data_IF_702647356559
#
_entry.id   IF_702647356559
#
_cell.length_a   1.000
_cell.length_b   1.000
_cell.length_c   1.000
_cell.angle_alpha   90.00
_cell.angle_beta   90.00
_cell.angle_gamma   90.00
#
_symmetry.space_group_name_H-M   'P 1'
#
loop_
_entity.id
_entity.type
_entity.pdbx_description
1 polymer ?
#
# COMPACT_ATOMS: atom_id res chain seq x y z
N UNK A 1 -10.69 -6.96 -31.75
CA UNK A 1 -10.04 -7.48 -30.33
C UNK A 1 -9.89 -6.19 -29.44
N UNK A 2 -10.33 -4.95 -29.19
CA UNK A 2 -9.65 -4.06 -28.29
C UNK A 2 -9.01 -4.17 -27.08
N UNK A 3 -7.91 -4.31 -26.78
CA UNK A 3 -6.76 -4.51 -25.70
C UNK A 3 -7.25 -2.91 -24.72
N UNK A 4 -8.14 -3.21 -23.79
CA UNK A 4 -8.61 -2.46 -22.80
C UNK A 4 -7.31 -1.75 -22.17
N UNK A 5 -6.71 -0.66 -22.93
CA UNK A 5 -5.04 -0.46 -22.49
C UNK A 5 -5.85 0.50 -20.89
N UNK A 6 -5.83 -0.01 -19.64
CA UNK A 6 -5.79 0.32 -18.85
C UNK A 6 -4.50 0.96 -18.67
N UNK A 7 -5.02 2.29 -18.73
CA UNK A 7 -3.98 3.75 -18.88
C UNK A 7 -4.51 4.33 -17.43
N UNK A 8 -3.63 3.39 -16.67
CA UNK A 8 -3.44 4.49 -15.51
C UNK A 8 -2.43 4.17 -15.02
N UNK A 9 -1.78 4.58 -16.04
CA UNK A 9 0.12 5.23 -15.70
C UNK A 9 -0.54 6.29 -14.74
N UNK A 10 -0.36 5.93 -13.53
CA UNK A 10 -0.49 6.77 -12.54
C UNK A 10 -1.18 6.95 -11.03
N UNK A 11 -1.86 5.76 -11.07
CA UNK A 11 -2.80 5.71 -9.69
C UNK A 11 -2.54 4.04 -9.21
N UNK A 12 -1.14 4.35 -8.16
CA UNK A 12 -0.70 3.05 -7.42
C UNK A 12 -2.32 2.31 -6.78
N UNK A 13 -2.31 1.15 -6.73
CA UNK A 13 -2.85 -0.03 -6.30
C UNK A 13 -2.82 -0.18 -5.15
N UNK A 14 -4.54 -0.33 -4.39
CA UNK A 14 -4.20 -0.78 -3.27
C UNK A 14 -4.18 -1.53 -2.40
N UNK A 15 -3.16 -1.79 -1.55
CA UNK A 15 -2.75 -3.12 -0.55
C UNK A 15 -2.80 -3.05 0.76
N UNK A 16 -3.09 -4.22 1.34
CA UNK A 16 -2.86 -4.19 2.63
C UNK A 16 -1.96 -5.59 2.91
N UNK A 17 -1.37 -5.27 3.96
CA UNK A 17 -0.12 -5.89 4.72
C UNK A 17 -0.96 -6.64 5.81
N UNK A 18 -0.72 -8.35 5.65
CA UNK A 18 -1.56 -9.33 6.24
C UNK A 18 -2.55 -9.11 6.88
N UNK A 19 -3.48 -9.09 5.98
CA UNK A 19 -4.61 -8.82 5.58
C UNK A 19 -5.51 -8.10 6.59
N UNK A 20 -4.56 -6.50 6.83
CA UNK A 20 -4.59 -5.02 7.34
C UNK A 20 -4.04 -4.57 7.26
N UNK A 21 -4.47 -2.76 7.44
CA UNK A 21 -3.49 -1.90 7.50
C UNK A 21 -4.22 -1.48 6.20
N UNK A 22 -3.65 -0.41 5.29
CA UNK A 22 -3.48 -0.31 4.10
C UNK A 22 -2.28 0.78 3.55
N UNK A 23 -2.00 0.42 2.20
CA UNK A 23 -0.95 1.20 1.52
C UNK A 23 -0.98 1.45 0.04
N UNK A 24 -0.84 1.86 -0.38
CA UNK A 24 -0.25 2.27 -2.07
C UNK A 24 0.86 1.90 -3.03
N UNK A 25 0.82 1.08 -3.86
CA UNK A 25 1.85 0.00 -4.66
C UNK A 25 2.09 0.67 -5.64
N UNK A 26 3.23 1.80 -6.03
CA UNK A 26 3.40 1.89 -7.45
C UNK A 26 4.26 0.60 -7.87
N UNK A 27 4.52 0.64 -9.16
CA UNK A 27 5.64 -0.08 -9.66
C UNK A 27 7.12 -0.09 -8.95
N UNK A 28 7.77 1.14 -8.58
CA UNK A 28 8.83 1.27 -7.96
C UNK A 28 8.94 2.01 -6.45
N UNK A 29 7.50 1.64 -5.96
CA UNK A 29 7.34 2.57 -4.58
C UNK A 29 6.01 1.90 -3.42
N UNK A 30 6.69 2.09 -2.38
CA UNK A 30 5.47 1.70 -1.75
C UNK A 30 5.04 2.70 -0.39
N UNK A 31 3.77 3.38 -0.22
CA UNK A 31 3.12 3.99 0.20
C UNK A 31 2.38 3.65 1.84
N UNK A 32 3.12 3.54 2.84
CA UNK A 32 2.39 2.49 3.90
C UNK A 32 1.32 3.83 4.61
N UNK A 33 -0.04 3.65 4.41
CA UNK A 33 -0.72 4.81 5.13
C UNK A 33 -1.60 4.35 6.05
N UNK A 34 -1.21 3.03 6.53
CA UNK A 34 -2.12 2.50 7.64
C UNK A 34 -0.91 1.47 8.65
N UNK A 35 -0.37 1.59 9.57
CA UNK A 35 0.35 0.15 10.13
C UNK A 35 -0.63 -1.14 10.11
N UNK A 36 -0.27 -2.00 9.56
CA UNK A 36 -0.98 -3.14 10.07
C UNK A 36 -0.70 -3.81 11.67
N UNK A 37 0.29 -3.43 12.06
CA UNK A 37 0.96 -3.74 13.36
C UNK A 37 -0.27 -3.19 14.48
N UNK A 38 0.36 -2.27 14.56
CA UNK A 38 -0.21 -0.93 15.72
C UNK A 38 -1.35 0.13 15.04
N UNK A 39 -2.25 -0.47 13.94
CA UNK A 39 -3.32 0.20 13.47
C UNK A 39 -3.11 1.95 13.37
N UNK A 40 -2.08 2.44 13.54
CA UNK A 40 -1.58 3.81 13.50
C UNK A 40 -1.49 4.27 12.08
N UNK A 41 -1.70 5.71 11.85
CA UNK A 41 -1.93 6.56 10.28
C UNK A 41 -0.77 6.75 10.08
N UNK A 42 0.24 6.74 9.06
CA UNK A 42 1.31 7.63 8.81
C UNK A 42 0.89 8.97 7.91
N UNK A 43 1.41 9.49 8.63
CA UNK A 43 1.88 10.92 7.68
C UNK A 43 2.60 11.42 6.59
N UNK A 44 2.10 11.85 5.81
CA UNK A 44 2.24 11.80 4.17
C UNK A 44 4.01 11.51 3.88
N UNK A 45 4.80 11.63 4.35
CA UNK A 45 6.16 11.99 4.55
C UNK A 45 6.63 10.77 4.89
N UNK A 46 6.09 10.35 6.27
CA UNK A 46 6.38 8.83 6.51
C UNK A 46 6.25 7.78 5.95
N UNK A 47 4.62 7.80 5.33
CA UNK A 47 3.66 6.74 4.68
C UNK A 47 4.86 6.60 3.08
N UNK A 48 5.10 7.39 2.63
CA UNK A 48 5.95 7.73 1.25
C UNK A 48 6.92 6.79 1.14
N UNK A 49 7.74 6.78 2.74
CA UNK A 49 8.98 5.98 2.95
C UNK A 49 8.58 4.17 3.26
N UNK A 50 7.25 4.28 3.19
CA UNK A 50 6.78 2.41 3.28
C UNK A 50 7.03 2.03 4.43
N UNK A 51 7.51 2.52 5.83
CA UNK A 51 7.80 2.61 7.07
C UNK A 51 7.17 2.94 7.90
N UNK A 52 6.39 2.49 9.18
CA UNK A 52 5.42 3.37 10.27
C UNK A 52 6.31 3.61 11.17
N UNK A 53 5.73 5.04 11.46
CA UNK A 53 6.67 6.17 12.32
C UNK A 53 6.65 5.82 13.92
N UNK A 54 5.63 4.83 13.77
CA UNK A 54 5.36 4.93 15.58
C UNK A 54 5.82 3.31 15.93
N UNK A 55 5.95 2.19 14.92
CA UNK A 55 6.36 1.09 15.63
C UNK A 55 7.74 0.71 14.53
N UNK A 56 8.23 1.53 13.69
CA UNK A 56 9.14 1.35 12.99
C UNK A 56 9.28 -0.36 11.91
N UNK A 57 7.79 -0.69 12.25
CA UNK A 57 7.23 -1.34 10.91
C UNK A 57 7.75 -1.14 9.49
N UNK A 58 8.26 -2.38 9.05
CA UNK A 58 8.69 -2.21 7.35
C UNK A 58 8.59 -3.47 6.77
N UNK A 59 7.21 -3.39 5.88
CA UNK A 59 6.37 -4.52 5.00
C UNK A 59 7.04 -4.79 4.22
N UNK A 60 7.41 -6.00 4.42
CA UNK A 60 7.74 -6.89 3.12
C UNK A 60 7.14 -7.39 1.61
N UNK A 61 7.45 -7.45 0.92
CA UNK A 61 6.50 -7.70 -0.65
C UNK A 61 5.88 -9.33 -0.59
N UNK A 62 6.41 -10.48 0.63
CA UNK A 62 5.72 -10.99 0.76
C UNK A 62 4.29 -11.35 1.67
N UNK A 63 3.95 -10.40 2.41
CA UNK A 63 3.47 -10.10 3.15
C UNK A 63 2.22 -8.99 2.88
N UNK A 64 2.45 -8.27 1.40
CA UNK A 64 1.48 -7.69 0.52
C UNK A 64 0.57 -8.76 0.46
N UNK A 65 -0.60 -8.32 0.37
CA UNK A 65 -2.07 -8.87 -0.19
C UNK A 65 -3.05 -7.65 -0.97
N UNK A 66 -3.49 -7.57 -1.74
CA UNK A 66 -4.29 -6.88 -2.78
C UNK A 66 -5.72 -6.60 -1.98
N UNK A 67 -5.73 -5.36 -2.12
CA UNK A 67 -7.27 -4.81 -1.38
C UNK A 67 -8.41 -5.29 -2.37
N UNK A 68 -8.92 -6.27 -1.57
CA UNK A 68 -10.29 -7.04 -2.23
C UNK A 68 -10.96 -5.71 -3.18
N UNK A 69 -11.99 -6.11 -4.16
CA UNK A 69 -12.73 -5.52 -5.17
C UNK A 69 -13.74 -5.02 -3.53
N UNK A 70 -14.16 -3.56 -3.73
CA UNK A 70 -15.23 -2.99 -3.17
C UNK A 70 -16.35 -3.35 -3.82
N UNK A 71 -17.14 -4.36 -2.47
CA UNK A 71 -18.43 -4.96 -2.56
C UNK A 71 -19.60 -3.86 -2.48
#
# INVERSE_FOLDING_TARGET
>A
MGQDRDSTDGVGRKVTFLGRGLGLRSQSRLTLLVCPLCSQRNGDRMAAKGTCAWCAYEPAERDEEPCGPDH
#
